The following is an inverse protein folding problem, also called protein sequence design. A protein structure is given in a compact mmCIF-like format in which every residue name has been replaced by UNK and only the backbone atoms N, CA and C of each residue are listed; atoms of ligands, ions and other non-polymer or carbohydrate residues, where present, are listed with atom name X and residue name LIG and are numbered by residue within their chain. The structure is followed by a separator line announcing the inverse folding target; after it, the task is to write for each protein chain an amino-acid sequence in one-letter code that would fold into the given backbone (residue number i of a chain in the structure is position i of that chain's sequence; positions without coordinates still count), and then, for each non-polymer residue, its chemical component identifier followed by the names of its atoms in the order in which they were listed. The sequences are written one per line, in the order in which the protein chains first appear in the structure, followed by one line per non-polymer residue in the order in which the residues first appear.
data_IF_265646363867
#
_entry.id   IF_265646363867
#
_cell.length_a   1.000
_cell.length_b   1.000
_cell.length_c   1.000
_cell.angle_alpha   90.00
_cell.angle_beta   90.00
_cell.angle_gamma   90.00
#
_symmetry.space_group_name_H-M   'P 1'
#
loop_
_entity.id
_entity.type
_entity.pdbx_description
1 polymer ?
#
# COMPACT_ATOMS: atom_id res chain seq x y z
N UNK A 1 -60.44 2.02 -4.24
CA UNK A 1 -59.41 2.21 -4.68
C UNK A 1 -57.78 1.86 -3.52
N UNK A 2 -57.21 1.06 -3.91
CA UNK A 2 -56.36 0.63 -3.27
C UNK A 2 -55.19 0.42 -3.64
N UNK A 3 -54.31 0.90 -3.82
CA UNK A 3 -53.00 1.21 -4.75
C UNK A 3 -52.30 0.13 -3.96
N UNK A 4 -51.78 -0.83 -4.84
CA UNK A 4 -50.55 -1.68 -4.18
C UNK A 4 -49.05 -1.36 -4.50
N UNK A 5 -48.48 -1.18 -3.36
CA UNK A 5 -47.09 -0.62 -3.22
C UNK A 5 -46.46 -2.43 -3.51
N UNK A 6 -45.05 -2.19 -4.57
CA UNK A 6 -44.60 -3.87 -5.00
C UNK A 6 -43.81 -4.09 -3.97
N UNK A 7 -43.51 -5.22 -3.52
CA UNK A 7 -42.39 -5.51 -2.67
C UNK A 7 -40.79 -5.43 -3.45
N UNK A 8 -39.89 -4.91 -2.46
CA UNK A 8 -38.25 -4.98 -2.65
C UNK A 8 -37.67 -5.40 -1.49
N UNK A 9 -37.35 -6.89 -2.06
CA UNK A 9 -36.63 -7.40 -1.61
C UNK A 9 -35.25 -7.60 -0.45
N UNK A 10 -36.15 -6.94 0.93
CA UNK A 10 -35.42 -7.41 2.15
C UNK A 10 -35.84 -7.98 3.18
N UNK A 11 -35.72 -9.05 2.78
CA UNK A 11 -35.62 -10.60 3.33
C UNK A 11 -35.71 -11.83 2.98
N UNK A 12 -34.65 -12.64 2.48
CA UNK A 12 -34.22 -13.99 2.42
C UNK A 12 -33.17 -14.50 3.43
N UNK A 13 -33.14 -14.00 4.79
CA UNK A 13 -32.58 -14.69 5.34
C UNK A 13 -33.57 -15.46 6.42
N UNK A 14 -34.11 -16.92 6.49
CA UNK A 14 -33.57 -17.88 6.97
C UNK A 14 -34.65 -18.79 6.01
N UNK A 15 -34.23 -19.95 5.93
CA UNK A 15 -35.09 -21.26 6.45
C UNK A 15 -34.11 -22.67 5.56
N UNK A 16 -33.66 -23.86 5.79
CA UNK A 16 -33.56 -24.95 5.86
C UNK A 16 -32.44 -25.33 4.07
N UNK A 17 -31.67 -26.06 4.19
CA UNK A 17 -31.11 -27.33 5.08
C UNK A 17 -31.02 -28.49 4.30
N UNK A 18 -29.78 -29.07 4.07
CA UNK A 18 -29.55 -30.71 3.92
C UNK A 18 -28.62 -30.69 2.23
N UNK A 19 -27.20 -31.16 3.00
CA UNK A 19 -26.67 -32.39 2.24
C UNK A 19 -25.82 -32.25 0.64
N UNK A 20 -25.24 -32.55 0.50
CA UNK A 20 -24.05 -33.41 -0.77
C UNK A 20 -23.73 -32.24 -2.06
N UNK A 21 -22.94 -32.15 -1.32
CA UNK A 21 -21.81 -32.01 -2.82
C UNK A 21 -21.51 -31.83 -3.89
N UNK A 22 -21.40 -31.17 -5.17
CA UNK A 22 -20.95 -30.48 -6.11
C UNK A 22 -19.99 -29.80 -6.42
N UNK A 23 -18.87 -30.37 -6.25
CA UNK A 23 -17.17 -30.01 -6.27
C UNK A 23 -17.44 -28.18 -7.37
N UNK A 24 -17.14 -26.95 -7.17
CA UNK A 24 -17.70 -25.90 -7.94
C UNK A 24 -16.48 -24.82 -7.37
N UNK A 25 -15.52 -25.66 -6.49
CA UNK A 25 -13.90 -24.64 -5.91
C UNK A 25 -13.38 -24.49 -7.67
N UNK A 26 -14.30 -23.64 -8.67
CA UNK A 26 -13.64 -22.76 -9.15
C UNK A 26 -12.54 -21.94 -8.29
N UNK A 27 -11.44 -21.81 -7.82
CA UNK A 27 -10.44 -21.42 -7.13
C UNK A 27 -10.34 -20.20 -7.55
N UNK A 28 -11.04 -18.81 -7.25
CA UNK A 28 -10.55 -17.40 -7.75
C UNK A 28 -8.90 -17.39 -7.53
N UNK A 29 -8.03 -16.88 -8.70
CA UNK A 29 -6.97 -16.98 -8.57
C UNK A 29 -6.28 -16.34 -7.95
N UNK A 30 -5.15 -16.92 -7.25
CA UNK A 30 -4.02 -16.37 -6.90
C UNK A 30 -3.62 -15.12 -7.03
N UNK A 31 -4.47 -14.27 -6.97
CA UNK A 31 -4.12 -12.53 -7.23
C UNK A 31 -4.16 -11.66 -5.95
N UNK A 32 -3.08 -11.94 -4.87
CA UNK A 32 -2.60 -11.27 -3.99
C UNK A 32 -1.39 -10.67 -4.14
N UNK A 33 -1.17 -9.39 -4.42
CA UNK A 33 0.50 -8.76 -4.50
C UNK A 33 1.42 -9.25 -3.59
N UNK A 34 2.26 -10.02 -4.72
CA UNK A 34 3.36 -11.15 -4.20
C UNK A 34 3.88 -10.35 -2.44
N UNK A 35 3.70 -11.26 -1.26
CA UNK A 35 4.31 -10.74 0.14
C UNK A 35 5.75 -10.17 -0.62
N UNK A 36 6.40 -9.08 -0.39
CA UNK A 36 7.75 -9.22 -0.68
C UNK A 36 8.38 -9.14 0.71
N UNK A 37 9.68 -9.80 0.93
CA UNK A 37 10.47 -9.67 1.95
C UNK A 37 10.52 -8.60 2.44
N UNK A 38 10.70 -8.53 3.73
CA UNK A 38 10.53 -7.26 4.27
C UNK A 38 11.66 -7.32 5.13
N UNK A 39 13.15 -6.61 4.75
CA UNK A 39 14.14 -6.40 5.22
C UNK A 39 13.72 -4.91 6.17
N UNK A 40 14.93 -5.12 7.46
CA UNK A 40 14.37 -4.12 7.92
C UNK A 40 15.38 -3.22 7.74
N UNK A 41 16.55 -3.02 7.36
CA UNK A 41 17.88 -2.43 7.17
C UNK A 41 17.51 -1.54 5.52
N UNK A 42 17.98 -0.86 5.28
CA UNK A 42 17.99 0.26 3.92
C UNK A 42 19.32 0.04 3.38
N UNK A 43 19.08 -0.48 2.63
CA UNK A 43 20.16 -0.74 1.20
C UNK A 43 20.61 0.93 0.57
N UNK A 44 21.76 1.40 1.06
CA UNK A 44 21.73 2.95 0.67
C UNK A 44 22.02 2.84 -0.25
N UNK A 45 22.96 2.42 -1.18
CA UNK A 45 22.78 2.52 -2.92
C UNK A 45 21.92 2.42 -3.85
N UNK A 46 20.73 1.40 -3.30
CA UNK A 46 19.27 1.32 -4.29
C UNK A 46 18.61 2.77 -3.64
N UNK A 47 18.86 3.06 -2.11
CA UNK A 47 18.07 3.90 -1.57
C UNK A 47 18.38 5.20 -2.59
N UNK A 48 19.49 5.54 -2.65
CA UNK A 48 20.38 6.60 -3.47
C UNK A 48 20.38 7.24 -4.89
N UNK A 49 20.10 5.91 -5.76
CA UNK A 49 19.69 5.62 -6.91
C UNK A 49 18.50 5.91 -7.28
N UNK A 50 17.24 5.53 -6.37
CA UNK A 50 15.67 5.50 -6.55
C UNK A 50 15.61 7.76 -6.09
N UNK A 51 16.40 7.87 -5.06
CA UNK A 51 16.16 9.54 -4.97
C UNK A 51 16.64 10.11 -5.99
N UNK A 52 17.77 9.55 -6.88
CA UNK A 52 18.36 10.87 -7.56
C UNK A 52 17.41 10.56 -9.07
N UNK A 53 17.09 9.25 -9.22
CA UNK A 53 15.79 9.05 -10.18
C UNK A 53 14.29 9.87 -10.30
N UNK A 54 14.23 10.15 -9.29
CA UNK A 54 13.07 10.60 -9.15
C UNK A 54 12.73 12.40 -8.69
N UNK A 55 12.22 13.07 -9.41
CA UNK A 55 11.98 14.37 -9.24
C UNK A 55 11.51 14.41 -7.66
N UNK A 56 10.94 13.73 -6.79
CA UNK A 56 10.22 13.95 -5.77
C UNK A 56 10.14 12.27 -5.02
N UNK A 57 10.63 11.97 -3.82
CA UNK A 57 10.44 10.92 -3.29
C UNK A 57 9.89 10.61 -2.13
N UNK A 58 8.90 9.86 -1.69
CA UNK A 58 7.85 9.26 -0.62
C UNK A 58 8.77 7.97 0.32
N UNK A 59 8.15 8.34 1.46
CA UNK A 59 8.93 7.09 2.43
C UNK A 59 8.13 5.85 1.87
N UNK A 60 6.42 5.78 1.40
CA UNK A 60 5.57 4.76 0.89
C UNK A 60 6.70 4.40 -0.17
N UNK A 61 6.69 5.54 -1.24
CA UNK A 61 7.71 4.48 -2.34
C UNK A 61 8.60 4.11 -2.38
N UNK A 62 9.90 4.82 -1.94
CA UNK A 62 11.06 4.28 -1.32
C UNK A 62 10.96 2.84 -0.27
N UNK A 63 10.22 2.83 -0.04
CA UNK A 63 9.92 1.79 1.37
C UNK A 63 9.34 0.37 0.16
N UNK A 64 9.11 0.70 -0.81
CA UNK A 64 8.30 -0.41 -1.87
C UNK A 64 9.59 -0.94 -3.20
N UNK A 65 9.98 0.23 -3.44
CA UNK A 65 10.85 -0.25 -3.96
C UNK A 65 12.55 -0.74 -3.34
N UNK A 66 12.47 -0.51 -2.20
CA UNK A 66 13.92 -1.00 -1.71
C UNK A 66 13.62 -2.35 -0.76
N UNK A 67 11.97 -2.76 -0.89
CA UNK A 67 11.61 -3.92 0.44
C UNK A 67 11.57 -3.47 1.41
N UNK A 68 11.61 -2.58 1.99
CA UNK A 68 11.93 -2.12 3.73
C UNK A 68 10.97 -1.64 4.02
N UNK A 69 10.41 -2.12 5.81
CA UNK A 69 9.72 -1.81 6.64
C UNK A 69 9.63 -0.05 6.10
N UNK A 70 8.38 0.80 6.15
CA UNK A 70 8.51 2.16 6.04
C UNK A 70 8.73 2.87 7.05
N UNK A 71 9.12 2.64 8.43
CA UNK A 71 9.40 2.90 9.27
C UNK A 71 11.54 3.40 9.29
N UNK A 72 11.66 2.06 8.43
CA UNK A 72 13.16 2.25 8.37
C UNK A 72 13.55 3.04 7.53
N UNK A 73 12.12 3.19 6.13
CA UNK A 73 12.57 4.32 4.87
C UNK A 73 12.01 5.59 5.60
N UNK A 74 11.27 5.90 6.78
CA UNK A 74 10.87 7.22 6.93
C UNK A 74 12.41 7.55 7.94
N UNK A 75 12.97 6.62 8.78
CA UNK A 75 14.32 6.80 9.62
C UNK A 75 15.12 7.35 8.59
N UNK A 76 15.55 7.08 7.46
CA UNK A 76 16.43 7.06 6.41
C UNK A 76 16.24 8.37 5.80
N UNK A 77 15.24 8.68 5.31
CA UNK A 77 14.96 9.84 4.52
C UNK A 77 14.75 11.54 5.72
N UNK A 78 14.74 11.31 6.96
CA UNK A 78 14.91 11.98 7.73
C UNK A 78 16.38 12.53 8.25
N UNK A 79 17.29 10.96 8.25
CA UNK A 79 18.78 11.36 8.57
C UNK A 79 19.50 11.74 7.52
N UNK A 80 19.18 11.79 6.18
CA UNK A 80 19.17 12.59 4.89
C UNK A 80 18.62 13.54 4.89
N UNK A 81 17.98 13.66 5.53
CA UNK A 81 17.30 15.41 5.44
C UNK A 81 18.23 16.27 6.23
N UNK A 82 19.00 15.44 7.71
CA UNK A 82 19.61 16.24 8.44
C UNK A 82 20.96 16.52 7.84
N UNK A 83 21.71 14.98 7.28
CA UNK A 83 22.68 15.30 6.23
C UNK A 83 23.12 16.12 5.24
N UNK A 84 21.65 16.78 4.59
CA UNK A 84 21.35 17.56 3.39
C UNK A 84 21.98 16.78 2.40
N UNK A 85 21.15 15.54 2.01
CA UNK A 85 21.30 14.96 1.03
C UNK A 85 19.94 14.72 0.41
N UNK A 86 18.59 15.38 1.37
CA UNK A 86 17.66 15.36 0.47
C UNK A 86 17.07 16.27 1.49
N UNK A 87 15.78 17.76 0.83
CA UNK A 87 15.24 19.10 1.04
C UNK A 87 13.70 17.99 1.40
N UNK A 88 12.71 18.21 2.51
CA UNK A 88 11.69 18.75 2.51
C UNK A 88 10.93 19.67 1.95
N UNK A 89 10.25 18.96 0.64
CA UNK A 89 9.60 20.38 -0.43
C UNK A 89 8.15 20.73 -0.02
N UNK A 90 7.88 19.43 0.94
CA UNK A 90 6.36 19.64 1.41
C UNK A 90 5.67 18.87 2.38
N UNK A 91 4.36 18.39 1.58
CA UNK A 91 3.52 16.85 2.69
C UNK A 91 3.18 17.34 4.10
N UNK A 92 2.07 16.65 4.12
CA UNK A 92 1.07 16.97 5.61
C UNK A 92 0.76 16.00 6.52
N UNK A 93 0.65 15.79 7.41
CA UNK A 93 0.61 14.57 8.28
C UNK A 93 1.05 13.34 8.03
N UNK A 94 2.76 13.44 8.21
CA UNK A 94 3.26 11.94 8.02
C UNK A 94 3.31 11.80 6.43
N UNK A 95 2.64 12.36 5.14
CA UNK A 95 3.39 11.97 4.06
C UNK A 95 4.00 13.08 3.73
N UNK A 96 5.52 13.25 4.04
CA UNK A 96 5.75 13.45 3.28
C UNK A 96 6.70 13.56 2.11
N UNK A 97 6.91 15.21 1.37
CA UNK A 97 7.54 14.98 -0.06
C UNK A 97 9.23 15.28 0.35
N UNK A 98 9.94 14.27 -0.72
CA UNK A 98 11.70 14.89 -0.09
C UNK A 98 11.92 14.67 -1.45
N UNK A 99 13.15 16.08 -1.82
CA UNK A 99 13.79 16.14 -3.35
C UNK A 99 15.08 15.91 -2.71
N UNK A 100 15.47 15.77 -3.99
CA UNK A 100 17.10 15.58 -3.74
C UNK A 100 18.07 16.64 -4.20
N UNK A 101 18.95 17.28 -3.01
CA UNK A 101 19.50 18.23 -3.07
C UNK A 101 20.80 18.13 -4.31
N UNK A 102 20.60 18.34 -5.24
CA UNK A 102 21.13 18.00 -6.76
C UNK A 102 22.69 19.48 -6.14
N UNK A 103 23.69 18.44 -6.22
CA UNK A 103 24.90 18.76 -6.49
C UNK A 103 24.85 19.56 -7.83
#
# INVERSE_FOLDING_TARGET
MGGAKKPTAANKDKSAGSKDTKKSKKDKGESGPKKAEITVQVNEQQAMKIIQNSKVVTVQDLARQTGVKISAANAFLKNSAIKGTVKRVGGYSGHHLYQAVSS
#
